data_IF_122767234700
#
_entry.id   IF_122767234700
#
_cell.length_a   1.000
_cell.length_b   1.000
_cell.length_c   1.000
_cell.angle_alpha   90.00
_cell.angle_beta   90.00
_cell.angle_gamma   90.00
#
_symmetry.space_group_name_H-M   'P 1'
#
loop_
_entity.id
_entity.type
_entity.pdbx_description
1 polymer ?
#
# COMPACT_ATOMS: atom_id res chain seq x y z
N UNK A 1 -61.40 -5.11 -49.97
CA UNK A 1 -61.78 -6.33 -50.30
C UNK A 1 -60.30 -7.18 -49.62
N UNK A 2 -60.45 -8.31 -48.61
CA UNK A 2 -59.89 -9.40 -48.38
C UNK A 2 -58.72 -8.91 -47.53
N UNK A 3 -58.79 -9.36 -46.27
CA UNK A 3 -58.75 -10.61 -45.76
C UNK A 3 -56.99 -11.22 -45.16
N UNK A 4 -56.32 -11.38 -44.46
CA UNK A 4 -55.88 -12.16 -43.59
C UNK A 4 -54.68 -12.08 -42.76
N UNK A 5 -54.68 -12.11 -41.44
CA UNK A 5 -54.97 -13.03 -40.28
C UNK A 5 -53.41 -13.60 -39.66
N UNK A 6 -53.71 -13.85 -38.48
CA UNK A 6 -52.42 -13.56 -37.56
C UNK A 6 -52.40 -15.09 -37.79
N UNK A 7 -51.15 -15.54 -36.81
CA UNK A 7 -50.32 -16.40 -35.86
C UNK A 7 -49.73 -16.73 -34.60
N UNK A 8 -50.07 -16.46 -33.43
CA UNK A 8 -49.55 -16.37 -32.17
C UNK A 8 -48.43 -17.70 -32.42
N UNK A 9 -47.69 -17.17 -30.71
CA UNK A 9 -46.99 -17.89 -30.00
C UNK A 9 -45.74 -19.22 -30.27
N UNK A 10 -44.84 -19.76 -29.36
CA UNK A 10 -45.09 -19.30 -27.44
C UNK A 10 -43.45 -19.41 -27.32
N UNK A 11 -43.28 -19.32 -25.66
CA UNK A 11 -42.46 -19.30 -24.92
C UNK A 11 -41.88 -20.38 -24.45
N UNK A 12 -40.32 -20.52 -24.89
CA UNK A 12 -39.47 -21.32 -23.74
C UNK A 12 -38.76 -20.85 -22.65
N UNK A 13 -39.12 -20.17 -21.65
CA UNK A 13 -38.10 -20.37 -20.60
C UNK A 13 -37.35 -21.45 -20.80
N UNK A 14 -35.76 -20.88 -20.65
CA UNK A 14 -34.29 -22.06 -19.60
C UNK A 14 -34.57 -20.83 -18.76
N UNK A 15 -34.00 -21.05 -17.60
CA UNK A 15 -33.63 -20.88 -16.02
C UNK A 15 -32.06 -21.48 -16.17
N UNK A 16 -31.26 -20.78 -16.00
CA UNK A 16 -29.78 -21.51 -15.63
C UNK A 16 -28.98 -20.23 -14.94
N UNK A 17 -29.00 -20.32 -13.78
CA UNK A 17 -28.77 -19.66 -12.64
C UNK A 17 -26.82 -19.86 -12.86
N UNK A 18 -25.75 -18.76 -13.39
CA UNK A 18 -24.74 -19.00 -12.79
C UNK A 18 -24.11 -17.60 -12.15
N UNK A 19 -24.00 -17.91 -10.86
CA UNK A 19 -23.07 -16.93 -10.14
C UNK A 19 -22.15 -15.82 -10.59
N UNK A 20 -21.83 -14.55 -10.02
CA UNK A 20 -20.99 -13.92 -9.71
C UNK A 20 -20.09 -13.53 -10.90
N UNK A 21 -20.14 -12.05 -11.38
CA UNK A 21 -19.06 -11.54 -11.62
C UNK A 21 -19.68 -9.50 -11.20
N UNK A 22 -20.04 -8.92 -10.38
CA UNK A 22 -19.40 -7.45 -9.87
C UNK A 22 -18.37 -7.30 -10.61
N UNK A 23 -17.51 -7.47 -11.64
CA UNK A 23 -16.70 -6.97 -11.95
C UNK A 23 -17.25 -5.14 -12.15
N UNK A 24 -16.48 -4.62 -12.05
CA UNK A 24 -16.48 -2.93 -11.62
C UNK A 24 -16.19 -2.69 -13.20
N UNK A 25 -16.80 -2.81 -13.96
CA UNK A 25 -16.82 -2.02 -14.92
C UNK A 25 -16.72 -0.61 -14.69
N UNK A 26 -16.08 0.45 -14.90
CA UNK A 26 -16.03 1.51 -14.96
C UNK A 26 -15.70 1.43 -15.97
N UNK A 27 -16.90 1.90 -17.08
CA UNK A 27 -16.70 2.24 -18.35
C UNK A 27 -15.61 3.91 -18.54
N UNK A 28 -14.70 3.20 -19.13
CA UNK A 28 -13.62 4.67 -19.57
C UNK A 28 -14.01 5.53 -20.66
N UNK A 29 -15.53 5.00 -20.94
CA UNK A 29 -15.93 5.73 -21.93
C UNK A 29 -16.35 7.45 -20.68
N UNK A 30 -16.73 7.05 -19.68
CA UNK A 30 -17.10 8.51 -18.80
C UNK A 30 -15.86 8.93 -18.63
N UNK A 31 -14.38 8.84 -18.75
CA UNK A 31 -13.45 9.18 -18.18
C UNK A 31 -13.02 10.43 -19.89
N UNK A 32 -13.57 10.60 -21.03
CA UNK A 32 -13.47 11.56 -21.81
C UNK A 32 -14.72 12.57 -21.96
N UNK A 33 -15.51 12.38 -21.02
CA UNK A 33 -16.16 13.67 -21.05
C UNK A 33 -15.61 14.69 -20.30
N UNK A 34 -15.60 15.84 -20.28
CA UNK A 34 -14.69 17.25 -20.10
C UNK A 34 -15.84 17.84 -18.54
N UNK A 35 -17.05 17.04 -18.20
CA UNK A 35 -17.90 17.60 -17.37
C UNK A 35 -18.20 16.78 -16.03
N UNK A 36 -17.33 16.19 -15.77
CA UNK A 36 -17.52 15.00 -14.59
C UNK A 36 -16.95 16.19 -13.61
N UNK A 37 -17.68 16.38 -12.85
CA UNK A 37 -17.64 17.48 -11.80
C UNK A 37 -17.03 16.55 -10.59
N UNK A 38 -16.07 16.36 -10.32
CA UNK A 38 -15.14 15.35 -9.26
C UNK A 38 -15.45 16.27 -7.71
N UNK A 39 -16.31 15.73 -7.52
CA UNK A 39 -16.72 16.18 -6.07
C UNK A 39 -16.19 15.70 -5.51
N UNK A 40 -15.23 16.57 -4.65
CA UNK A 40 -14.25 16.27 -3.33
C UNK A 40 -14.65 15.70 -2.32
N UNK A 41 -14.18 14.47 -2.08
CA UNK A 41 -14.47 13.36 -1.13
C UNK A 41 -13.64 13.48 -0.14
N UNK A 42 -12.39 14.46 0.00
CA UNK A 42 -11.86 14.74 1.43
C UNK A 42 -10.95 13.57 1.76
N UNK A 43 -10.67 12.67 0.51
CA UNK A 43 -10.30 11.28 0.89
C UNK A 43 -8.59 11.70 1.51
N UNK A 44 -8.11 10.86 2.45
CA UNK A 44 -6.91 10.70 2.65
C UNK A 44 -6.15 9.50 2.45
N UNK A 45 -5.27 9.61 1.80
CA UNK A 45 -4.48 8.11 1.61
C UNK A 45 -3.31 8.30 1.96
N UNK A 46 -2.20 7.67 2.35
CA UNK A 46 -1.00 7.00 2.71
C UNK A 46 -0.20 6.10 1.72
N UNK A 47 0.40 5.86 1.27
CA UNK A 47 1.22 5.19 0.47
C UNK A 47 2.41 5.32 1.08
N UNK A 48 3.01 3.97 1.59
CA UNK A 48 4.28 3.86 2.14
C UNK A 48 4.89 2.64 1.38
N UNK A 49 5.84 2.54 1.53
CA UNK A 49 7.06 1.40 1.55
C UNK A 49 8.14 1.12 2.93
N UNK A 50 8.37 0.02 2.73
CA UNK A 50 9.57 -0.39 3.67
C UNK A 50 10.79 -0.97 3.19
N UNK A 51 12.12 -0.53 4.13
CA UNK A 51 13.41 -0.72 3.81
C UNK A 51 13.53 -1.92 4.80
N UNK A 52 14.12 -2.72 4.53
CA UNK A 52 14.85 -3.49 5.80
C UNK A 52 16.44 -3.93 5.60
N UNK A 53 17.14 -3.82 6.59
CA UNK A 53 18.18 -3.99 6.67
C UNK A 53 18.31 -5.52 6.34
N UNK A 54 19.23 -6.10 5.01
CA UNK A 54 19.89 -7.43 5.45
C UNK A 54 21.10 -7.78 4.76
N UNK A 55 21.80 -8.61 4.92
CA UNK A 55 22.98 -9.15 4.38
C UNK A 55 23.12 -9.91 3.24
N UNK A 56 21.60 -10.23 3.07
CA UNK A 56 21.34 -11.05 1.92
C UNK A 56 20.72 -10.81 0.68
N UNK A 57 21.07 -11.01 -0.60
CA UNK A 57 20.60 -10.30 -1.83
C UNK A 57 19.12 -10.60 -2.54
N UNK A 58 18.55 -11.62 -2.15
CA UNK A 58 17.10 -11.71 -2.49
C UNK A 58 15.91 -11.71 -2.08
N UNK A 59 15.98 -11.75 -0.71
CA UNK A 59 14.65 -11.07 -0.21
C UNK A 59 14.64 -10.87 1.00
N UNK A 60 13.76 -10.31 1.97
CA UNK A 60 13.94 -9.67 3.27
C UNK A 60 13.10 -11.26 3.74
N UNK A 61 13.96 -11.50 4.94
CA UNK A 61 13.82 -13.09 5.92
C UNK A 61 13.31 -12.10 7.35
N UNK A 62 11.82 -12.51 7.51
CA UNK A 62 10.91 -12.10 8.94
C UNK A 62 11.62 -11.95 10.16
N UNK A 63 11.87 -13.17 10.43
CA UNK A 63 12.60 -13.18 11.82
C UNK A 63 14.25 -12.51 11.58
N UNK A 64 14.92 -12.14 10.75
CA UNK A 64 16.20 -11.51 10.67
C UNK A 64 16.40 -10.00 10.41
N UNK A 65 15.44 -9.92 9.28
CA UNK A 65 15.85 -8.90 9.14
C UNK A 65 15.26 -7.51 9.16
N UNK A 66 15.51 -6.49 9.97
CA UNK A 66 15.10 -5.19 11.00
C UNK A 66 14.58 -4.25 9.55
N UNK A 67 13.45 -3.59 10.21
CA UNK A 67 12.95 -2.82 9.25
C UNK A 67 13.93 -1.27 9.65
N UNK A 68 14.83 -1.07 8.85
CA UNK A 68 15.46 -0.35 9.09
C UNK A 68 14.62 1.00 8.17
N UNK A 69 14.22 1.48 7.71
CA UNK A 69 13.12 2.77 6.79
C UNK A 69 11.87 2.78 6.49
N UNK A 70 10.67 3.57 6.89
CA UNK A 70 9.34 3.63 6.17
C UNK A 70 9.55 4.74 5.44
N UNK A 71 9.44 4.80 4.26
CA UNK A 71 9.44 5.97 3.78
C UNK A 71 7.82 5.92 3.30
N UNK A 72 7.03 6.91 3.50
CA UNK A 72 5.64 7.47 3.40
C UNK A 72 5.23 8.50 2.72
N UNK A 73 4.38 8.79 1.99
CA UNK A 73 3.97 9.75 1.46
C UNK A 73 2.30 9.79 1.77
N UNK A 74 1.47 11.01 2.19
CA UNK A 74 0.28 11.50 2.76
C UNK A 74 -0.59 12.54 1.47
N UNK A 75 -1.45 11.87 0.64
CA UNK A 75 -2.20 12.88 -0.07
C UNK A 75 -3.22 12.89 0.63
N UNK A 76 -3.64 13.65 0.86
CA UNK A 76 -4.89 15.19 1.38
C UNK A 76 -5.84 15.48 0.11
N UNK A 77 -6.50 14.87 0.03
CA UNK A 77 -7.70 15.45 -1.24
C UNK A 77 -8.45 17.28 -0.67
N UNK A 78 -8.14 18.21 -1.40
CA UNK A 78 -9.14 19.40 -1.34
C UNK A 78 -9.91 20.26 -1.89
N UNK A 79 -10.57 20.49 -1.83
CA UNK A 79 -11.27 21.69 -3.04
C UNK A 79 -10.89 21.72 -4.33
N UNK A 80 -8.64 22.07 -3.64
CA UNK A 80 -8.35 22.85 -4.58
C UNK A 80 -7.71 21.57 -5.60
N UNK A 81 -7.76 19.94 -5.15
CA UNK A 81 -7.00 18.94 -5.71
C UNK A 81 -6.16 18.90 -4.57
N UNK A 82 -4.97 17.89 -4.52
CA UNK A 82 -4.48 16.84 -3.99
C UNK A 82 -3.15 17.53 -2.99
N UNK A 83 -3.25 17.68 -1.81
CA UNK A 83 -2.00 18.39 -0.98
C UNK A 83 -1.19 16.65 -0.95
N UNK A 84 0.37 17.18 -1.26
CA UNK A 84 0.80 15.77 -0.74
C UNK A 84 2.07 16.25 -0.13
N UNK A 85 2.90 15.13 0.90
CA UNK A 85 3.09 15.27 1.91
C UNK A 85 3.92 14.10 1.89
N UNK A 86 5.54 13.72 1.54
CA UNK A 86 6.07 12.67 1.88
C UNK A 86 7.35 13.01 2.56
N UNK A 87 7.97 11.90 3.34
CA UNK A 87 8.87 11.78 4.39
C UNK A 87 9.52 10.20 4.75
N UNK A 88 10.46 10.53 5.42
CA UNK A 88 10.95 8.93 6.01
C UNK A 88 11.02 8.93 7.54
N UNK A 89 11.30 7.81 7.78
CA UNK A 89 11.20 7.28 8.93
C UNK A 89 12.26 6.86 9.23
N UNK A 90 13.82 6.69 10.04
CA UNK A 90 14.78 6.06 9.71
C UNK A 90 14.94 5.44 11.08
N UNK A 91 15.20 4.59 11.42
CA UNK A 91 16.17 3.95 12.52
C UNK A 91 17.76 3.90 12.39
N UNK A 92 18.37 5.07 13.59
CA UNK A 92 19.83 5.09 13.59
C UNK A 92 20.35 3.83 14.18
N UNK A 93 19.53 2.61 14.65
CA UNK A 93 20.58 1.50 14.99
C UNK A 93 22.11 0.52 14.48
N UNK A 94 21.38 0.55 13.31
CA UNK A 94 22.88 0.33 12.33
C UNK A 94 23.55 1.65 11.29
N UNK A 95 23.19 2.84 11.73
CA UNK A 95 24.04 3.81 11.08
C UNK A 95 25.49 3.94 11.89
N UNK A 96 26.15 3.82 10.63
CA UNK A 96 27.61 4.06 11.35
C UNK A 96 27.74 5.95 11.72
N UNK A 97 27.29 6.90 11.09
CA UNK A 97 27.15 7.96 11.42
C UNK A 97 25.77 7.93 12.28
N UNK A 98 26.14 8.25 13.53
CA UNK A 98 25.47 8.69 14.76
C UNK A 98 25.27 10.11 15.11
N UNK A 99 26.07 10.83 14.71
CA UNK A 99 25.79 12.21 14.73
C UNK A 99 24.58 12.65 14.00
N UNK A 100 23.38 13.23 14.12
CA UNK A 100 21.90 13.73 13.57
C UNK A 100 22.59 14.94 12.78
N UNK A 101 23.25 16.31 13.44
CA UNK A 101 24.26 17.20 12.35
C UNK A 101 24.61 16.67 10.97
N UNK A 102 25.12 15.58 11.12
CA UNK A 102 25.75 14.80 9.88
C UNK A 102 24.66 14.07 9.21
N UNK A 103 24.09 13.39 9.61
CA UNK A 103 22.82 12.31 9.06
C UNK A 103 21.76 13.28 8.36
N UNK A 104 21.60 14.66 8.76
CA UNK A 104 20.44 15.86 8.46
C UNK A 104 21.40 16.35 7.01
N UNK A 105 22.55 16.14 6.69
CA UNK A 105 23.54 16.83 5.87
C UNK A 105 23.77 16.06 4.90
N UNK A 106 23.81 14.68 4.83
CA UNK A 106 23.42 13.45 4.17
C UNK A 106 22.23 13.54 3.39
N UNK A 107 21.25 13.80 3.62
CA UNK A 107 19.84 13.81 3.15
C UNK A 107 19.58 14.74 2.46
N UNK A 108 20.25 15.90 2.85
CA UNK A 108 19.77 17.03 2.71
C UNK A 108 19.40 17.31 1.04
N UNK A 109 19.74 16.57 -0.16
CA UNK A 109 19.27 16.53 -1.55
C UNK A 109 17.65 16.28 -1.37
N UNK A 110 17.00 16.23 -0.19
CA UNK A 110 15.72 16.03 -0.67
C UNK A 110 14.96 17.01 0.28
N UNK A 111 15.07 18.23 -1.10
CA UNK A 111 14.59 19.80 -1.00
C UNK A 111 12.90 19.12 -0.76
N UNK A 112 12.06 20.01 0.61
CA UNK A 112 10.63 19.17 0.61
C UNK A 112 10.24 18.05 1.02
N UNK A 113 11.13 17.05 1.58
CA UNK A 113 11.08 15.96 2.34
C UNK A 113 11.14 16.14 3.80
N UNK A 114 10.32 15.82 4.88
CA UNK A 114 10.77 15.84 5.81
C UNK A 114 11.40 14.50 6.59
N UNK A 115 12.44 14.39 6.87
CA UNK A 115 13.05 13.54 7.70
C UNK A 115 13.14 13.07 9.38
N UNK A 116 12.99 12.07 9.65
CA UNK A 116 12.71 11.95 11.28
C UNK A 116 13.48 10.32 11.24
N UNK A 117 14.63 10.85 12.58
CA UNK A 117 15.39 9.68 13.12
C UNK A 117 14.85 9.22 14.34
N UNK A 118 15.10 8.08 14.37
CA UNK A 118 14.39 7.27 15.63
C UNK A 118 15.41 6.22 15.96
N UNK A 119 15.49 5.61 17.62
CA UNK A 119 16.52 5.05 17.94
C UNK A 119 16.80 3.53 17.38
N UNK A 120 15.50 2.71 17.41
CA UNK A 120 15.48 1.57 16.75
C UNK A 120 14.20 1.37 16.54
N UNK A 121 14.29 -0.46 15.72
CA UNK A 121 13.17 -0.83 14.47
C UNK A 121 11.63 -0.33 15.53
N UNK A 122 11.87 -0.80 17.21
CA UNK A 122 10.43 -0.60 18.01
C UNK A 122 9.75 0.86 17.81
N UNK A 123 11.03 1.69 18.34
CA UNK A 123 10.38 3.44 17.97
C UNK A 123 9.99 3.77 16.29
N UNK A 124 10.42 3.04 15.40
CA UNK A 124 9.99 2.94 13.94
C UNK A 124 8.74 3.09 13.86
N UNK A 125 8.33 1.46 14.55
CA UNK A 125 6.98 0.88 14.33
C UNK A 125 5.87 1.73 14.96
N UNK A 126 6.52 2.24 16.36
CA UNK A 126 5.48 2.90 16.93
C UNK A 126 5.03 4.12 16.90
N UNK A 127 6.11 5.18 15.73
CA UNK A 127 6.35 6.32 15.45
C UNK A 127 5.54 6.61 13.99
N UNK A 128 5.32 5.62 13.54
CA UNK A 128 4.56 5.03 11.99
C UNK A 128 3.23 4.65 12.14
N UNK A 129 3.02 4.26 14.11
CA UNK A 129 1.74 3.96 13.99
C UNK A 129 1.16 5.60 14.83
N UNK A 130 2.02 5.71 15.30
CA UNK A 130 1.09 7.54 15.55
C UNK A 130 1.14 8.46 14.71
N UNK A 131 1.77 8.21 13.34
CA UNK A 131 1.35 9.01 11.92
C UNK A 131 -0.11 8.65 11.57
N UNK A 132 -0.29 7.11 11.53
CA UNK A 132 -1.29 6.73 11.24
C UNK A 132 -2.77 6.80 11.60
N UNK A 133 -2.60 7.16 13.10
CA UNK A 133 -3.60 7.60 14.01
C UNK A 133 -3.78 9.57 13.46
N UNK A 134 -2.54 9.91 13.65
CA UNK A 134 -2.86 11.53 13.33
C UNK A 134 -3.37 11.82 11.86
N UNK A 135 -3.05 11.20 10.65
CA UNK A 135 -3.45 11.30 9.59
C UNK A 135 -4.69 10.81 9.53
N UNK A 136 -5.49 9.44 10.17
CA UNK A 136 -6.52 8.77 9.91
C UNK A 136 -6.91 8.45 8.53
N UNK A 137 -5.78 7.77 7.48
CA UNK A 137 -6.25 7.59 6.44
C UNK A 137 -7.25 6.68 6.31
N UNK A 138 -7.90 6.95 5.06
CA UNK A 138 -9.09 5.85 4.94
C UNK A 138 -8.07 4.88 3.63
N UNK A 139 -7.70 5.40 3.05
CA UNK A 139 -6.98 4.39 2.05
C UNK A 139 -5.21 3.98 2.57
N UNK A 140 -4.77 2.99 2.42
CA UNK A 140 -3.45 2.43 2.10
C UNK A 140 -2.96 1.92 1.13
N UNK A 141 -1.67 2.44 0.06
CA UNK A 141 -1.68 1.94 -0.89
C UNK A 141 0.26 1.36 -0.70
N UNK A 142 0.45 0.33 -1.20
CA UNK A 142 2.00 -0.09 -1.25
C UNK A 142 1.60 -0.63 -2.85
N UNK A 143 3.12 -0.64 -3.39
CA UNK A 143 3.32 -1.18 -4.75
C UNK A 143 2.78 -2.81 -4.39
N UNK A 144 3.58 -3.05 -3.73
CA UNK A 144 3.16 -5.17 -2.81
C UNK A 144 2.97 -4.83 -1.82
N UNK A 145 1.74 -5.04 -1.50
CA UNK A 145 0.73 -5.08 0.24
C UNK A 145 2.02 -5.93 0.60
N UNK A 146 2.51 -7.36 0.00
CA UNK A 146 2.81 -8.38 0.75
C UNK A 146 4.10 -8.31 1.04
N UNK A 147 5.28 -7.48 0.44
CA UNK A 147 6.47 -6.48 0.87
C UNK A 147 6.49 -5.63 1.70
N UNK A 148 5.41 -4.75 1.97
CA UNK A 148 5.52 -4.07 2.49
C UNK A 148 4.17 -4.21 4.05
N UNK A 149 3.25 -3.90 3.84
CA UNK A 149 2.06 -3.83 4.82
C UNK A 149 2.22 -5.06 5.68
N UNK A 150 2.30 -6.54 4.91
CA UNK A 150 2.28 -7.49 5.22
C UNK A 150 3.46 -7.99 6.40
N UNK A 151 4.50 -7.68 6.27
CA UNK A 151 5.79 -7.86 6.65
C UNK A 151 5.95 -6.99 8.08
N UNK A 152 5.71 -5.75 7.86
CA UNK A 152 5.58 -4.79 8.82
C UNK A 152 4.76 -4.93 9.87
N UNK A 153 3.13 -5.64 9.59
CA UNK A 153 2.14 -6.70 10.83
C UNK A 153 3.08 -7.37 11.34
N UNK A 154 3.15 -8.86 10.41
CA UNK A 154 4.28 -9.84 11.08
C UNK A 154 5.34 -9.40 11.89
N UNK A 155 6.07 -8.40 11.66
CA UNK A 155 7.15 -8.10 12.01
C UNK A 155 7.40 -7.85 13.49
N UNK A 156 6.07 -7.12 13.32
CA UNK A 156 6.07 -5.75 14.97
C UNK A 156 5.12 -7.45 15.84
N UNK A 157 4.21 -8.18 15.09
CA UNK A 157 3.38 -9.23 16.25
C UNK A 157 4.66 -10.72 16.60
N UNK A 158 5.68 -10.82 15.61
CA UNK A 158 6.61 -11.89 15.97
C UNK A 158 7.97 -11.46 16.74
N UNK A 159 8.22 -10.18 16.32
CA UNK A 159 9.65 -9.55 17.28
C UNK A 159 8.91 -8.94 18.17
N UNK A 160 7.96 -7.78 18.64
CA UNK A 160 7.57 -6.93 19.49
C UNK A 160 6.16 -7.34 20.33
N UNK A 161 5.52 -8.28 19.68
CA UNK A 161 3.77 -8.48 20.30
C UNK A 161 2.81 -7.43 20.32
N UNK A 162 3.31 -7.08 18.74
CA UNK A 162 2.77 -5.99 18.93
C UNK A 162 1.74 -5.93 17.81
N UNK A 163 0.26 -6.03 18.01
CA UNK A 163 -1.12 -5.86 17.50
C UNK A 163 -1.17 -4.39 16.20
N UNK A 164 -0.67 -4.66 14.74
CA UNK A 164 -0.69 -3.63 13.92
C UNK A 164 -2.07 -3.82 13.80
N UNK A 165 -2.66 -4.51 13.40
CA UNK A 165 -4.36 -5.09 12.81
C UNK A 165 -5.03 -4.30 13.95
N UNK A 166 -5.33 -4.15 15.19
CA UNK A 166 -5.85 -2.66 16.00
C UNK A 166 -5.08 -1.72 16.15
N UNK A 167 -4.16 -1.63 15.77
CA UNK A 167 -3.37 -0.62 16.00
C UNK A 167 -4.04 0.62 14.94
N UNK A 168 -4.52 0.13 13.85
CA UNK A 168 -4.33 0.57 12.76
C UNK A 168 -6.25 0.74 12.25
N UNK A 169 -6.67 0.09 12.96
CA UNK A 169 -7.79 -0.10 12.61
C UNK A 169 -8.58 0.96 13.30
N UNK A 170 -9.85 1.48 12.63
CA UNK A 170 -10.74 2.67 12.70
C UNK A 170 -11.60 2.19 14.45
N UNK A 171 -11.62 1.03 14.69
CA UNK A 171 -12.75 0.16 15.72
C UNK A 171 -11.97 1.02 17.04
N UNK A 172 -12.09 1.50 18.20
CA UNK A 172 -11.49 1.54 19.51
C UNK A 172 -11.88 0.49 20.04
N UNK A 173 -10.91 -0.21 21.49
CA UNK A 173 -10.19 -1.13 21.34
C UNK A 173 -11.66 -2.12 22.02
N UNK A 174 -12.39 -3.33 21.22
CA UNK A 174 -13.16 -4.20 21.63
C UNK A 174 -12.12 -5.39 23.00
N UNK A 175 -12.80 -5.66 23.84
CA UNK A 175 -12.17 -6.87 24.80
C UNK A 175 -11.89 -8.08 23.80
N UNK A 176 -11.31 -9.08 24.54
CA UNK A 176 -10.76 -10.07 24.07
C UNK A 176 -10.92 -11.36 23.60
N UNK A 177 -12.37 -11.23 23.18
CA UNK A 177 -13.32 -12.59 22.22
C UNK A 177 -13.57 -12.31 20.53
N UNK A 178 -13.07 -10.80 20.16
CA UNK A 178 -13.48 -10.48 18.86
C UNK A 178 -12.24 -10.56 18.00
N UNK A 179 -11.42 -10.94 18.19
CA UNK A 179 -9.84 -10.79 18.17
C UNK A 179 -9.67 -12.41 17.27
N UNK A 180 -10.18 -13.38 17.53
CA UNK A 180 -10.22 -15.04 17.14
C UNK A 180 -11.17 -14.64 15.62
N UNK A 181 -11.80 -13.85 14.98
CA UNK A 181 -12.67 -14.04 13.79
C UNK A 181 -12.29 -12.94 13.24
N UNK A 182 -11.25 -11.73 13.74
CA UNK A 182 -10.92 -10.80 12.46
C UNK A 182 -9.85 -10.67 11.69
N UNK A 183 -8.78 -11.91 12.14
CA UNK A 183 -7.68 -12.36 11.96
C UNK A 183 -7.61 -13.08 10.76
N UNK A 184 -8.31 -12.50 9.76
CA UNK A 184 -8.38 -13.31 8.24
C UNK A 184 -6.98 -12.99 7.74
N UNK A 185 -6.44 -13.33 8.05
CA UNK A 185 -5.04 -14.01 7.25
C UNK A 185 -5.00 -15.55 7.42
N UNK A 186 -5.83 -15.89 5.90
CA UNK A 186 -6.05 -17.17 5.74
C UNK A 186 -5.26 -18.14 5.89
N UNK A 187 -4.92 -19.30 6.44
CA UNK A 187 -3.51 -20.06 6.65
C UNK A 187 -2.87 -20.58 5.56
N UNK A 188 -3.30 -20.20 4.38
CA UNK A 188 -2.53 -20.04 3.28
C UNK A 188 -1.84 -18.83 2.57
N UNK A 189 -1.96 -18.08 3.62
CA UNK A 189 -0.67 -16.70 3.95
C UNK A 189 -1.03 -16.37 2.47
N UNK A 190 -2.23 -16.49 1.63
CA UNK A 190 -2.34 -15.49 0.04
C UNK A 190 -3.49 -14.73 0.27
N UNK A 191 -4.00 -14.46 1.63
CA UNK A 191 -4.97 -13.06 1.43
C UNK A 191 -4.24 -12.24 2.32
N UNK A 192 -4.16 -10.39 1.65
CA UNK A 192 -3.83 -9.61 2.23
C UNK A 192 -5.01 -9.45 3.83
N UNK A 193 -3.97 -8.93 4.78
CA UNK A 193 -4.72 -8.79 6.34
C UNK A 193 -5.93 -7.63 5.89
N UNK A 194 -6.93 -7.56 6.52
CA UNK A 194 -8.17 -6.26 6.28
C UNK A 194 -7.72 -5.56 7.66
N UNK A 195 -7.60 -4.34 7.44
CA UNK A 195 -7.62 -3.19 8.55
C UNK A 195 -8.97 -2.34 8.40
N UNK A 196 -9.75 -2.79 9.40
CA UNK A 196 -11.06 -2.59 10.02
C UNK A 196 -11.19 -0.93 9.70
N UNK A 197 -12.28 -0.72 9.01
CA UNK A 197 -12.54 0.57 8.67
C UNK A 197 -11.99 1.35 7.62
N UNK A 198 -10.79 0.71 7.04
CA UNK A 198 -10.13 1.09 5.82
C UNK A 198 -10.09 0.44 4.55
N UNK A 199 -9.51 1.18 3.52
CA UNK A 199 -8.88 0.45 2.00
C UNK A 199 -7.60 0.29 2.21
N UNK A 200 -7.64 -1.43 1.63
CA UNK A 200 -5.92 -1.48 0.89
C UNK A 200 -6.24 -1.60 -0.35
N UNK A 201 -4.80 -0.73 -1.46
CA UNK A 201 -4.74 -1.04 -2.24
C UNK A 201 -3.34 -1.42 -2.52
N UNK A 202 -3.50 -2.91 -3.30
CA UNK A 202 -1.97 -3.06 -3.88
C UNK A 202 -2.15 -2.91 -5.41
N UNK A 203 -1.30 -2.16 -5.54
CA UNK A 203 -1.19 -1.35 -6.69
C UNK A 203 -0.44 -2.64 -7.94
N UNK A 204 0.58 -3.39 -7.30
CA UNK A 204 1.08 -4.41 -8.42
C UNK A 204 -0.10 -5.08 -9.06
N UNK A 205 -1.08 -5.83 -8.04
CA UNK A 205 -2.39 -6.28 -8.17
C UNK A 205 -2.94 -5.50 -9.53
N UNK A 206 -3.10 -4.24 -9.40
CA UNK A 206 -4.45 -3.12 -10.32
C UNK A 206 -3.51 -3.32 -11.36
N UNK A 207 -2.34 -2.92 -11.45
CA UNK A 207 -1.58 -2.82 -12.62
C UNK A 207 -1.36 -4.27 -13.60
N UNK A 208 -1.94 -5.20 -12.72
CA UNK A 208 -1.52 -6.44 -13.20
C UNK A 208 -3.20 -7.35 -14.14
N UNK A 209 -4.25 -6.66 -13.40
CA UNK A 209 -5.55 -6.69 -13.82
C UNK A 209 -5.54 -5.54 -14.98
N UNK A 210 -4.60 -4.10 -15.07
CA UNK A 210 -5.35 -3.26 -15.61
C UNK A 210 -4.53 -3.12 -17.10
N UNK A 211 -3.02 -3.99 -17.19
CA UNK A 211 -2.47 -3.53 -18.08
C UNK A 211 -1.11 -5.03 -18.40
N UNK A 212 -1.50 -4.75 -19.69
CA UNK A 212 -1.08 -6.46 -19.97
C UNK A 212 0.70 -6.39 -20.43
N UNK A 213 1.54 -6.56 -18.89
CA UNK A 213 3.36 -6.81 -19.62
C UNK A 213 3.59 -8.20 -19.58
N UNK A 214 4.59 -8.22 -20.06
CA UNK A 214 5.47 -9.80 -20.30
C UNK A 214 6.10 -9.78 -18.56
N UNK A 215 5.98 -8.99 -18.24
CA UNK A 215 7.48 -8.73 -16.82
C UNK A 215 6.67 -7.33 -16.06
N UNK A 216 6.25 -7.98 -14.63
CA UNK A 216 5.27 -7.27 -13.49
C UNK A 216 6.63 -6.79 -12.59
N UNK A 217 7.96 -6.14 -13.10
CA UNK A 217 8.93 -5.53 -12.22
C UNK A 217 8.41 -4.14 -12.00
N UNK A 218 8.38 -3.25 -10.55
CA UNK A 218 8.50 -1.83 -10.34
C UNK A 218 8.91 -1.23 -11.35
N UNK A 219 10.10 -0.67 -12.09
CA UNK A 219 10.54 -0.14 -13.14
C UNK A 219 10.12 -0.17 -14.62
N UNK A 220 9.75 -1.36 -15.02
CA UNK A 220 9.37 -2.08 -15.95
C UNK A 220 7.71 -1.59 -16.04
N UNK A 221 6.94 -1.61 -14.80
CA UNK A 221 5.52 -1.20 -14.82
C UNK A 221 4.97 0.52 -14.88
N UNK A 222 6.47 0.84 -13.83
CA UNK A 222 6.23 2.69 -14.04
C UNK A 222 7.07 2.99 -15.42
N UNK A 223 7.87 2.56 -16.14
CA UNK A 223 8.23 2.79 -17.23
C UNK A 223 6.61 2.73 -18.27
N UNK A 224 5.96 2.01 -18.47
CA UNK A 224 4.96 1.58 -19.21
C UNK A 224 3.93 2.56 -18.80
N UNK A 225 3.12 3.05 -17.75
CA UNK A 225 2.34 3.94 -17.29
C UNK A 225 2.69 5.60 -17.20
N UNK A 226 4.19 5.77 -16.96
CA UNK A 226 4.71 7.14 -16.72
C UNK A 226 5.70 7.43 -17.61
N UNK A 227 5.86 6.24 -18.59
CA UNK A 227 7.31 6.78 -19.73
C UNK A 227 8.48 7.05 -19.14
N UNK A 228 8.57 6.73 -17.65
CA UNK A 228 9.61 7.41 -16.94
C UNK A 228 10.58 5.77 -16.71
N UNK A 229 12.15 6.51 -17.06
CA UNK A 229 12.70 4.95 -16.31
C UNK A 229 13.46 5.05 -14.72
N UNK A 230 13.60 4.18 -14.68
CA UNK A 230 13.88 4.23 -13.10
C UNK A 230 14.64 3.27 -12.51
N UNK A 231 16.04 3.52 -12.16
CA UNK A 231 17.12 2.45 -12.18
C UNK A 231 16.64 1.70 -10.63
N UNK A 232 16.65 0.16 -11.14
CA UNK A 232 16.92 -0.87 -10.33
C UNK A 232 18.23 -1.08 -9.68
N UNK A 233 18.28 -1.06 -8.05
CA UNK A 233 19.56 -1.28 -7.27
C UNK A 233 19.56 -2.52 -6.58
N UNK A 234 20.10 -3.02 -6.03
CA UNK A 234 20.36 -4.25 -5.97
C UNK A 234 20.23 -4.14 -4.17
N UNK A 235 19.31 -5.10 -3.56
CA UNK A 235 18.72 -5.14 -2.29
C UNK A 235 19.92 -4.69 -1.12
N UNK A 236 21.29 -5.68 -1.46
CA UNK A 236 22.75 -5.93 -0.92
C UNK A 236 23.47 -4.37 -1.18
N UNK A 237 23.32 -3.89 -2.35
CA UNK A 237 23.92 -2.29 -2.94
C UNK A 237 23.32 -1.71 -1.88
N UNK A 238 22.13 -1.26 -1.86
CA UNK A 238 21.49 -0.08 -1.17
C UNK A 238 21.66 -0.72 0.30
N UNK A 239 21.66 -1.71 0.87
CA UNK A 239 21.72 -2.02 2.11
C UNK A 239 22.99 -1.48 2.36
N UNK A 240 24.56 -1.65 1.79
CA UNK A 240 25.62 -0.96 2.25
C UNK A 240 25.86 0.07 1.53
N UNK A 241 24.62 1.20 0.79
CA UNK A 241 24.90 2.68 1.13
C UNK A 241 24.22 3.25 2.03
N UNK A 242 22.69 2.23 2.23
CA UNK A 242 22.22 3.04 3.76
C UNK A 242 23.15 2.87 4.68
N UNK A 243 24.11 2.25 5.08
CA UNK A 243 24.66 2.17 6.15
C UNK A 243 26.25 2.52 6.61
N UNK A 244 27.20 2.86 4.77
CA UNK A 244 27.79 3.02 5.14
C UNK A 244 28.52 4.43 4.69
N UNK A 245 27.35 4.66 3.48
CA UNK A 245 27.12 6.36 3.93
C UNK A 245 25.97 6.97 4.63
N UNK A 246 25.53 6.03 5.15
CA UNK A 246 24.17 6.78 6.18
C UNK A 246 24.87 7.38 7.59
#
# INVERSE_FOLDING_TARGET
NKIGVESKSNSILNTSESFSNNTINIHLDKLKQPDLIHECQYLTIISFEIFCHTNESYAFALDKDEIFSIFYTIAYETLNGWKIQSSVLISTQHLRITKPNILEKSFRSLENKKIEFVNNELELIEEFSKIIQQSDPDIFVCFDMKLSLYYLIKRAKLKYNLDLLIKFSRIPEQQENVTRSRSHMAANGDDLPVIVGRILLDLWRILRSEITLNIYTFENAIYHVLHERVPHYDISLLSKWFIDEG
#
